data_IF_956812745283
#
_entry.id   IF_956812745283
#
_cell.length_a   1.000
_cell.length_b   1.000
_cell.length_c   1.000
_cell.angle_alpha   90.00
_cell.angle_beta   90.00
_cell.angle_gamma   90.00
#
_symmetry.space_group_name_H-M   'P 1'
#
loop_
_entity.id
_entity.type
_entity.pdbx_description
1 polymer ?
#
# COMPACT_ATOMS: atom_id res chain seq x y z
N UNK A 1 -6.24 -2.03 34.68
CA UNK A 1 -5.84 -2.47 36.06
C UNK A 1 -6.43 -3.41 35.83
N UNK A 2 -6.16 -4.77 35.49
CA UNK A 2 -7.17 -5.99 35.37
C UNK A 2 -6.01 -7.59 35.60
N UNK A 3 -5.22 -7.12 36.30
CA UNK A 3 -4.12 -7.92 36.61
C UNK A 3 -4.01 -8.72 37.62
N UNK A 4 -5.22 -8.30 39.12
CA UNK A 4 -5.18 -8.46 40.16
C UNK A 4 -6.11 -9.78 40.63
N UNK A 5 -7.22 -10.13 39.82
CA UNK A 5 -8.24 -11.40 40.33
C UNK A 5 -7.70 -12.89 39.83
N UNK A 6 -6.77 -12.74 39.01
CA UNK A 6 -6.08 -14.04 38.33
C UNK A 6 -4.84 -14.87 39.34
N UNK A 7 -4.72 -15.01 40.54
CA UNK A 7 -3.84 -15.06 41.44
C UNK A 7 -4.22 -15.87 42.95
N UNK A 8 -5.11 -15.52 42.64
CA UNK A 8 -5.76 -16.08 44.06
C UNK A 8 -7.00 -17.37 43.69
N UNK A 9 -6.92 -17.55 42.40
CA UNK A 9 -7.63 -19.15 41.70
C UNK A 9 -7.14 -20.37 42.35
N UNK A 10 -5.57 -20.21 42.17
CA UNK A 10 -5.08 -21.37 42.87
C UNK A 10 -5.28 -21.79 44.67
N UNK A 11 -5.22 -21.01 45.24
CA UNK A 11 -5.33 -20.89 46.59
C UNK A 11 -6.56 -21.12 47.04
N UNK A 12 -7.89 -20.22 46.14
CA UNK A 12 -9.50 -20.66 46.79
C UNK A 12 -9.50 -22.20 46.26
N UNK A 13 -9.04 -22.91 44.98
CA UNK A 13 -9.27 -24.28 44.94
C UNK A 13 -8.37 -25.34 45.94
N UNK A 14 -7.86 -24.67 46.52
CA UNK A 14 -6.94 -25.68 47.83
C UNK A 14 -7.68 -25.58 48.90
N UNK A 15 -8.35 -24.88 49.70
CA UNK A 15 -9.12 -24.82 50.51
C UNK A 15 -10.52 -25.22 50.17
N UNK A 16 -11.59 -25.29 48.89
CA UNK A 16 -12.54 -25.99 49.40
C UNK A 16 -11.85 -27.64 49.07
N UNK A 17 -11.06 -28.03 48.90
CA UNK A 17 -10.64 -29.29 48.75
C UNK A 17 -10.88 -30.00 50.85
N UNK A 18 -9.99 -29.04 51.24
CA UNK A 18 -10.35 -29.29 52.96
C UNK A 18 -11.64 -29.30 53.30
N UNK A 19 -12.90 -28.82 53.21
CA UNK A 19 -14.31 -28.78 53.72
C UNK A 19 -15.20 -29.69 52.74
N UNK A 20 -14.53 -30.40 51.81
CA UNK A 20 -15.40 -31.16 50.86
C UNK A 20 -16.03 -32.22 52.04
N UNK A 21 -15.62 -32.66 52.67
CA UNK A 21 -16.26 -33.84 53.43
C UNK A 21 -17.76 -33.25 54.78
N UNK A 22 -17.82 -31.70 54.94
CA UNK A 22 -18.76 -31.21 55.45
C UNK A 22 -19.84 -30.16 54.71
N UNK A 23 -19.77 -30.15 53.18
CA UNK A 23 -20.63 -29.62 52.74
C UNK A 23 -21.65 -30.74 51.93
N UNK A 24 -22.77 -31.15 52.96
CA UNK A 24 -24.00 -31.93 52.68
C UNK A 24 -24.61 -31.41 51.63
N UNK A 25 -24.39 -30.09 50.99
CA UNK A 25 -25.44 -29.09 50.44
C UNK A 25 -25.03 -30.03 48.71
N UNK A 26 -25.93 -29.93 47.95
CA UNK A 26 -26.09 -30.44 46.54
C UNK A 26 -25.14 -29.33 45.84
N UNK A 27 -24.55 -29.78 44.61
CA UNK A 27 -23.55 -28.58 44.06
C UNK A 27 -24.77 -27.16 43.34
N UNK A 28 -24.62 -26.04 43.80
CA UNK A 28 -25.28 -25.54 42.78
C UNK A 28 -24.77 -25.99 41.40
N UNK A 29 -26.33 -25.66 40.65
CA UNK A 29 -26.01 -25.71 39.25
C UNK A 29 -25.19 -25.08 38.29
N UNK A 30 -23.99 -25.68 37.89
CA UNK A 30 -23.31 -24.58 36.57
C UNK A 30 -23.95 -23.54 36.10
N UNK A 31 -23.35 -22.31 36.30
CA UNK A 31 -24.30 -21.12 35.56
C UNK A 31 -24.34 -21.14 34.36
N UNK A 32 -25.85 -22.04 33.77
CA UNK A 32 -26.15 -22.16 32.46
C UNK A 32 -25.77 -20.74 31.50
N UNK A 33 -25.31 -21.09 30.82
CA UNK A 33 -24.80 -19.79 29.97
C UNK A 33 -26.41 -19.44 29.45
N UNK A 34 -27.16 -18.52 29.34
CA UNK A 34 -28.43 -17.75 29.35
C UNK A 34 -28.23 -17.36 28.33
N UNK A 35 -27.90 -17.13 27.44
CA UNK A 35 -28.35 -16.59 26.35
C UNK A 35 -27.37 -17.45 24.83
N UNK A 36 -28.13 -18.85 24.75
CA UNK A 36 -28.92 -19.03 23.70
C UNK A 36 -29.34 -18.31 22.88
N UNK A 37 -28.81 -17.03 22.29
CA UNK A 37 -30.02 -16.26 21.26
C UNK A 37 -29.28 -17.22 19.96
N UNK A 38 -30.47 -17.84 19.73
CA UNK A 38 -30.52 -18.50 18.07
C UNK A 38 -29.14 -17.70 17.42
N UNK A 39 -28.54 -18.50 17.01
CA UNK A 39 -27.64 -17.67 16.15
C UNK A 39 -28.45 -17.49 14.98
N UNK A 40 -28.64 -16.16 14.44
CA UNK A 40 -29.19 -15.58 13.53
C UNK A 40 -28.54 -15.79 12.30
N UNK A 41 -29.05 -15.73 11.26
CA UNK A 41 -28.60 -15.68 9.75
C UNK A 41 -28.65 -13.82 9.45
N UNK A 42 -27.83 -13.04 9.18
CA UNK A 42 -27.80 -11.72 8.58
C UNK A 42 -27.46 -11.34 7.32
N UNK A 43 -28.08 -10.85 7.08
CA UNK A 43 -28.59 -10.23 4.96
C UNK A 43 -27.22 -8.90 5.19
N UNK A 44 -26.06 -8.81 4.61
CA UNK A 44 -25.18 -7.42 4.25
C UNK A 44 -25.37 -7.38 2.58
N UNK A 45 -26.35 -6.43 2.31
CA UNK A 45 -26.28 -6.17 1.23
C UNK A 45 -25.20 -4.57 0.83
N UNK A 46 -24.05 -5.09 0.16
CA UNK A 46 -22.98 -4.37 -0.24
C UNK A 46 -23.39 -3.95 -2.20
N UNK A 47 -23.87 -2.58 -2.16
CA UNK A 47 -24.42 -1.77 -3.59
C UNK A 47 -24.50 -2.81 -4.24
N UNK A 48 -25.49 -3.70 -3.91
CA UNK A 48 -26.69 -4.42 -4.45
C UNK A 48 -26.52 -6.24 -4.26
N UNK A 49 -24.95 -6.52 -3.73
CA UNK A 49 -24.54 -7.68 -4.01
C UNK A 49 -24.73 -8.18 -2.27
N UNK A 50 -25.48 -9.36 -2.57
CA UNK A 50 -26.24 -10.26 -1.13
C UNK A 50 -25.18 -10.97 -0.53
N UNK A 51 -24.87 -10.56 0.50
CA UNK A 51 -23.46 -11.70 1.58
C UNK A 51 -24.74 -11.92 2.95
N UNK A 52 -24.28 -13.18 3.31
CA UNK A 52 -24.96 -14.08 4.29
C UNK A 52 -24.26 -14.52 5.17
N UNK A 53 -24.28 -13.84 6.77
CA UNK A 53 -23.37 -14.87 7.33
C UNK A 53 -24.05 -14.95 8.79
N UNK A 54 -23.30 -15.52 9.98
CA UNK A 54 -23.94 -15.90 11.00
C UNK A 54 -23.90 -14.41 12.19
N UNK A 55 -24.85 -13.90 12.97
CA UNK A 55 -24.12 -13.10 13.65
C UNK A 55 -23.35 -13.08 14.38
N UNK A 56 -23.06 -14.07 14.99
CA UNK A 56 -21.88 -14.62 15.94
C UNK A 56 -20.73 -14.49 15.41
N UNK A 57 -20.72 -14.79 13.92
CA UNK A 57 -19.39 -14.38 13.06
C UNK A 57 -18.46 -12.84 13.07
N UNK A 58 -20.25 -11.98 13.00
CA UNK A 58 -19.43 -10.31 13.59
C UNK A 58 -19.40 -10.21 15.02
N UNK A 59 -19.83 -11.01 15.97
CA UNK A 59 -19.47 -10.48 16.99
C UNK A 59 -17.96 -11.14 17.59
N UNK A 60 -17.75 -11.84 16.82
CA UNK A 60 -15.86 -11.83 17.42
C UNK A 60 -15.28 -10.89 17.14
N UNK A 61 -15.42 -9.89 16.65
CA UNK A 61 -14.64 -8.12 16.52
C UNK A 61 -15.51 -7.15 16.97
N UNK A 62 -15.83 -7.48 18.00
CA UNK A 62 -17.19 -6.45 18.64
C UNK A 62 -16.20 -4.73 18.46
N UNK A 63 -14.79 -4.55 18.16
CA UNK A 63 -14.60 -2.66 18.44
C UNK A 63 -14.86 -2.89 16.68
N UNK A 64 -14.76 -3.27 15.60
CA UNK A 64 -14.91 -3.18 13.81
C UNK A 64 -16.60 -2.63 13.96
N UNK A 65 -16.72 -1.82 12.75
CA UNK A 65 -18.48 -1.60 12.52
C UNK A 65 -19.39 -2.73 12.47
N UNK A 66 -19.28 -3.53 12.16
CA UNK A 66 -19.43 -4.75 11.49
C UNK A 66 -19.96 -5.57 13.33
N UNK A 67 -19.15 -5.76 14.19
CA UNK A 67 -18.78 -6.37 15.23
C UNK A 67 -19.46 -6.23 16.47
N UNK A 68 -19.57 -4.06 16.07
CA UNK A 68 -20.53 -3.23 17.13
C UNK A 68 -21.77 -3.04 16.60
N UNK A 69 -22.12 -2.20 17.41
CA UNK A 69 -23.66 -1.88 17.49
C UNK A 69 -23.99 -0.28 16.36
N UNK A 70 -22.85 -0.32 15.54
CA UNK A 70 -22.72 0.83 14.67
C UNK A 70 -23.30 0.45 13.26
N UNK A 71 -23.12 -1.12 12.98
CA UNK A 71 -23.85 -1.72 11.83
C UNK A 71 -25.31 -1.20 11.96
N UNK A 72 -26.24 -1.49 13.05
CA UNK A 72 -27.43 -1.09 13.49
C UNK A 72 -27.90 0.41 12.20
N UNK A 73 -27.15 1.48 12.18
CA UNK A 73 -27.27 2.16 11.51
C UNK A 73 -27.84 2.23 10.28
N UNK A 74 -26.90 1.10 9.57
CA UNK A 74 -26.73 0.16 8.28
C UNK A 74 -28.18 -0.52 8.28
N UNK A 75 -29.12 -0.32 8.69
CA UNK A 75 -30.17 -1.48 9.14
C UNK A 75 -31.70 -0.76 8.36
N UNK A 76 -31.48 -1.42 7.20
CA UNK A 76 -33.03 -0.98 6.78
C UNK A 76 -34.67 -2.13 7.22
N UNK A 77 -35.66 -1.67 8.04
CA UNK A 77 -36.09 -2.25 8.52
C UNK A 77 -37.45 -2.97 7.60
N UNK A 78 -37.73 -2.33 6.52
CA UNK A 78 -38.26 -2.78 5.98
C UNK A 78 -37.99 -4.78 4.31
N UNK A 79 -36.46 -3.95 4.60
CA UNK A 79 -36.44 -5.16 3.63
C UNK A 79 -35.34 -6.31 4.72
N UNK A 80 -35.04 -6.09 5.76
CA UNK A 80 -34.49 -6.66 6.95
C UNK A 80 -33.08 -7.41 6.73
N UNK A 81 -32.43 -6.44 5.80
CA UNK A 81 -30.95 -6.35 5.13
C UNK A 81 -30.31 -5.31 5.96
N UNK A 82 -28.76 -5.11 6.07
CA UNK A 82 -27.96 -4.03 5.93
C UNK A 82 -27.77 -3.71 4.88
N UNK A 83 -27.58 -2.46 4.81
CA UNK A 83 -27.69 -1.50 3.35
C UNK A 83 -26.07 -1.20 3.26
N UNK A 84 -25.18 -1.37 2.39
CA UNK A 84 -24.06 -0.72 2.28
C UNK A 84 -23.27 0.18 1.12
N UNK A 85 -23.65 1.59 0.77
CA UNK A 85 -23.10 1.50 -0.63
C UNK A 85 -21.75 1.65 -0.23
N UNK A 86 -20.79 0.66 -1.00
CA UNK A 86 -19.50 0.29 -0.87
C UNK A 86 -19.12 -0.40 -1.78
N UNK A 87 -17.64 -1.16 -1.67
CA UNK A 87 -17.05 -1.88 -3.02
C UNK A 87 -17.23 -3.41 -2.27
N UNK A 88 -18.39 -4.24 -3.35
CA UNK A 88 -18.68 -5.55 -3.11
C UNK A 88 -17.17 -6.17 -3.41
N UNK A 89 -16.46 -6.40 -3.74
CA UNK A 89 -15.42 -6.88 -4.02
C UNK A 89 -14.50 -7.29 -2.91
N UNK A 90 -13.75 -5.84 -2.53
CA UNK A 90 -13.35 -5.36 -1.27
C UNK A 90 -14.00 -5.94 -0.08
N UNK A 91 -15.16 -6.18 0.01
CA UNK A 91 -16.22 -6.43 1.30
C UNK A 91 -15.84 -8.49 1.02
N UNK A 92 -15.39 -8.64 0.33
CA UNK A 92 -15.33 -10.28 0.57
C UNK A 92 -14.18 -10.58 0.95
N UNK A 93 -13.02 -9.63 0.97
CA UNK A 93 -11.78 -10.10 2.35
C UNK A 93 -11.50 -9.62 3.49
N UNK A 94 -13.05 -8.54 3.60
CA UNK A 94 -13.25 -8.11 5.04
C UNK A 94 -14.15 -9.15 5.88
N UNK A 95 -15.62 -9.68 5.35
CA UNK A 95 -15.97 -11.04 5.29
C UNK A 95 -15.05 -12.32 5.75
N UNK A 96 -14.34 -12.47 4.91
CA UNK A 96 -13.58 -13.48 5.21
C UNK A 96 -12.83 -13.18 6.57
N UNK A 97 -12.12 -12.35 7.07
CA UNK A 97 -11.39 -11.56 7.85
C UNK A 97 -12.52 -12.27 8.98
N UNK A 98 -14.06 -11.79 9.26
CA UNK A 98 -14.82 -12.15 10.28
C UNK A 98 -15.01 -14.17 10.35
N UNK A 99 -14.79 -14.36 9.57
CA UNK A 99 -14.77 -15.83 9.43
C UNK A 99 -13.63 -16.39 9.91
N UNK A 100 -12.19 -16.26 9.04
CA UNK A 100 -11.25 -16.74 9.32
C UNK A 100 -10.17 -16.25 10.61
N UNK A 101 -10.53 -14.91 10.91
CA UNK A 101 -9.64 -14.39 11.71
C UNK A 101 -8.34 -13.89 10.99
N UNK A 102 -8.32 -14.16 9.51
CA UNK A 102 -6.88 -13.62 8.62
C UNK A 102 -7.63 -12.58 7.71
N UNK A 103 -6.76 -11.16 7.96
CA UNK A 103 -7.03 -10.79 6.80
C UNK A 103 -6.01 -10.49 5.85
N UNK A 104 -6.63 -10.56 4.22
CA UNK A 104 -5.69 -10.74 3.12
C UNK A 104 -5.84 -9.28 2.19
N UNK A 105 -4.61 -9.26 1.65
CA UNK A 105 -4.45 -7.95 0.99
C UNK A 105 -5.61 -8.50 -0.56
N UNK A 106 -5.53 -8.44 -1.45
CA UNK A 106 -6.25 -8.75 -2.76
C UNK A 106 -4.99 -7.92 -3.40
N UNK A 107 -4.59 -8.70 -4.55
CA UNK A 107 -3.42 -8.05 -5.37
C UNK A 107 -3.90 -7.19 -6.54
N UNK A 108 -4.93 -7.36 -6.98
CA UNK A 108 -5.24 -6.98 -8.10
C UNK A 108 -5.96 -5.89 -7.50
N UNK A 109 -6.30 -4.97 -6.48
CA UNK A 109 -6.96 -4.24 -5.83
C UNK A 109 -6.05 -2.66 -5.90
N UNK A 110 -6.48 -1.91 -5.65
CA UNK A 110 -5.61 -0.39 -5.37
C UNK A 110 -4.89 -0.25 -4.08
N UNK A 111 -4.24 0.19 -3.64
CA UNK A 111 -3.93 0.10 -2.34
C UNK A 111 -4.61 0.98 -1.43
N UNK A 112 -5.02 2.29 -2.10
CA UNK A 112 -5.73 3.07 -1.53
C UNK A 112 -6.93 2.96 -1.35
N UNK A 113 -8.13 2.03 -2.33
CA UNK A 113 -9.45 2.30 -1.97
C UNK A 113 -9.92 0.38 -1.16
N UNK A 114 -8.69 -0.18 -0.82
CA UNK A 114 -8.46 -1.34 0.06
C UNK A 114 -8.38 -0.59 1.66
N UNK A 115 -7.48 0.37 1.59
CA UNK A 115 -7.07 1.23 3.23
C UNK A 115 -8.47 1.81 3.40
N UNK A 116 -9.26 2.74 2.44
CA UNK A 116 -10.15 3.32 2.70
C UNK A 116 -11.42 2.36 3.03
N UNK A 117 -11.37 1.08 2.97
CA UNK A 117 -12.79 0.58 2.77
C UNK A 117 -12.28 -0.52 4.32
N UNK A 118 -11.24 -0.21 4.52
CA UNK A 118 -10.77 -0.89 5.80
C UNK A 118 -10.62 -0.20 6.84
N UNK A 119 -10.58 1.53 6.67
CA UNK A 119 -10.79 2.40 7.57
C UNK A 119 -12.82 2.27 7.87
N UNK A 120 -12.71 2.46 6.86
CA UNK A 120 -14.98 2.06 6.58
C UNK A 120 -15.31 1.57 8.16
N UNK A 121 -14.78 -0.04 7.66
CA UNK A 121 -15.27 -0.88 8.51
C UNK A 121 -14.64 -1.23 10.14
N UNK A 122 -13.68 -0.02 10.39
CA UNK A 122 -12.14 0.17 11.70
C UNK A 122 -12.41 -1.37 11.75
N UNK A 123 -11.42 -1.86 10.78
CA UNK A 123 -10.06 -2.69 10.54
C UNK A 123 -9.35 -2.18 11.04
N UNK A 124 -8.21 -2.55 11.67
CA UNK A 124 -6.81 -1.83 11.39
C UNK A 124 -6.03 -2.69 10.31
N UNK A 125 -5.56 -2.38 9.44
CA UNK A 125 -4.13 -2.54 8.29
C UNK A 125 -3.43 -3.52 8.79
N UNK A 126 -2.79 -3.37 10.05
CA UNK A 126 -1.77 -3.80 10.92
C UNK A 126 -1.91 -5.00 10.90
N UNK A 127 -3.13 -5.64 11.01
CA UNK A 127 -3.65 -7.28 11.09
C UNK A 127 -3.73 -8.09 10.09
N UNK A 128 -3.61 -7.33 8.65
CA UNK A 128 -3.11 -8.14 7.42
C UNK A 128 -2.09 -9.25 8.13
N UNK A 129 -2.46 -10.60 7.56
CA UNK A 129 -1.45 -11.73 7.89
C UNK A 129 -0.10 -12.21 6.97
N UNK A 130 0.79 -12.32 7.61
CA UNK A 130 2.01 -12.36 6.78
C UNK A 130 1.75 -12.50 5.57
N UNK A 131 1.58 -13.73 5.12
CA UNK A 131 1.28 -14.39 3.53
C UNK A 131 1.10 -13.30 2.68
N UNK A 132 0.39 -12.05 2.83
CA UNK A 132 0.20 -10.99 2.30
C UNK A 132 0.92 -9.17 2.72
N UNK A 133 1.79 -9.54 3.65
CA UNK A 133 2.31 -8.40 4.63
C UNK A 133 3.23 -7.73 3.54
N UNK A 134 4.36 -8.25 3.52
CA UNK A 134 5.04 -7.41 2.68
C UNK A 134 4.54 -6.85 0.99
N UNK A 135 3.89 -7.23 0.76
CA UNK A 135 3.36 -7.39 -0.79
C UNK A 135 2.29 -6.09 -0.36
N UNK A 136 1.28 -6.00 0.57
CA UNK A 136 0.89 -4.87 0.82
C UNK A 136 1.45 -3.48 1.49
N UNK A 137 2.46 -3.77 2.39
CA UNK A 137 3.59 -2.72 2.39
C UNK A 137 4.40 -2.77 1.37
N UNK A 138 5.07 -2.58 0.44
CA UNK A 138 5.48 -2.78 -0.96
C UNK A 138 5.16 -1.38 -1.61
N UNK A 139 3.26 -1.64 -1.58
CA UNK A 139 2.62 -1.52 -2.33
C UNK A 139 2.02 -0.25 -1.86
N UNK A 140 1.91 -0.02 -0.39
CA UNK A 140 1.53 1.45 0.21
C UNK A 140 3.11 2.30 0.24
N UNK A 141 4.04 1.36 0.66
CA UNK A 141 5.97 2.56 0.10
C UNK A 141 5.07 3.13 -1.32
N UNK A 142 5.00 2.49 -2.44
CA UNK A 142 4.94 2.83 -3.60
C UNK A 142 4.27 3.94 -4.13
N UNK A 143 2.82 3.79 -3.16
CA UNK A 143 2.02 4.72 -3.63
C UNK A 143 2.27 5.95 -2.68
N UNK A 144 2.66 6.14 -1.73
CA UNK A 144 3.19 6.77 -0.88
C UNK A 144 4.28 7.84 -1.24
N UNK A 145 5.34 7.10 -2.50
CA UNK A 145 6.04 7.46 -3.25
C UNK A 145 5.48 8.41 -4.41
N UNK A 146 4.53 8.02 -5.02
CA UNK A 146 4.36 8.79 -6.23
C UNK A 146 3.28 9.88 -5.31
N UNK A 147 2.54 9.80 -3.78
CA UNK A 147 1.88 10.98 -4.22
C UNK A 147 2.85 11.78 -3.75
N UNK A 148 4.06 11.27 -3.19
CA UNK A 148 5.17 12.71 -2.69
C UNK A 148 5.64 13.51 -3.30
N UNK A 149 5.76 12.66 -5.06
CA UNK A 149 6.06 13.33 -6.03
C UNK A 149 5.37 14.18 -6.79
N UNK A 150 3.86 13.61 -6.82
CA UNK A 150 2.83 14.83 -7.24
C UNK A 150 3.07 16.02 -6.57
N UNK A 151 2.70 16.00 -5.12
CA UNK A 151 2.91 16.98 -4.44
C UNK A 151 4.05 18.28 -4.60
N UNK A 152 5.17 17.31 -4.79
CA UNK A 152 6.59 18.40 -4.94
C UNK A 152 6.58 18.67 -6.31
N UNK A 153 5.76 18.20 -7.54
CA UNK A 153 5.31 18.97 -8.73
C UNK A 153 4.13 19.83 -8.76
N UNK A 154 3.40 19.98 -7.66
CA UNK A 154 2.74 21.04 -7.77
C UNK A 154 2.90 21.83 -6.65
N UNK A 155 3.35 21.61 -5.98
CA UNK A 155 4.11 23.12 -4.52
C UNK A 155 4.74 23.60 -5.98
N UNK A 156 5.54 23.02 -6.52
CA UNK A 156 6.44 23.61 -8.03
C UNK A 156 5.88 24.57 -9.00
N UNK A 157 4.46 24.29 -8.75
CA UNK A 157 3.64 24.91 -9.46
C UNK A 157 3.04 25.92 -9.11
N UNK A 158 2.66 26.11 -7.62
CA UNK A 158 1.16 26.77 -6.87
C UNK A 158 1.77 28.12 -6.03
N UNK A 159 2.97 27.61 -5.86
CA UNK A 159 4.11 28.65 -5.44
C UNK A 159 4.33 29.83 -5.97
N UNK A 160 3.87 30.82 -5.88
CA UNK A 160 4.32 32.36 -5.85
C UNK A 160 5.76 31.83 -6.28
N UNK A 161 6.15 32.26 -7.36
CA UNK A 161 7.74 32.20 -7.86
C UNK A 161 8.58 33.10 -6.86
N UNK A 162 9.48 32.11 -6.30
CA UNK A 162 10.49 32.45 -5.39
C UNK A 162 11.75 32.90 -5.91
N UNK A 163 12.15 34.12 -6.08
CA UNK A 163 13.44 34.03 -5.93
C UNK A 163 14.74 33.10 -6.49
N UNK A 164 14.27 32.18 -7.32
CA UNK A 164 15.44 31.16 -7.14
C UNK A 164 16.86 31.75 -7.01
N UNK A 165 17.68 31.26 -6.25
CA UNK A 165 18.89 31.25 -6.94
C UNK A 165 19.34 30.94 -7.92
N UNK A 166 20.47 31.29 -8.27
CA UNK A 166 21.28 31.69 -9.85
C UNK A 166 21.11 29.58 -9.79
N UNK A 167 21.90 28.79 -8.73
CA UNK A 167 22.34 27.09 -8.66
C UNK A 167 20.77 27.02 -9.05
N UNK A 168 19.85 27.28 -8.17
CA UNK A 168 18.62 26.27 -9.14
C UNK A 168 18.04 26.76 -10.39
N UNK A 169 18.35 28.32 -10.80
CA UNK A 169 17.74 28.56 -12.03
C UNK A 169 18.76 27.63 -13.11
N UNK A 170 19.69 27.41 -12.63
CA UNK A 170 20.82 26.70 -13.63
C UNK A 170 20.31 25.12 -13.25
N UNK A 171 20.35 24.15 -12.42
CA UNK A 171 19.52 23.39 -12.35
C UNK A 171 18.40 22.96 -13.20
N UNK A 172 17.19 23.87 -12.48
CA UNK A 172 16.41 23.49 -13.73
C UNK A 172 16.54 23.83 -15.12
N UNK A 173 17.27 24.54 -15.51
CA UNK A 173 17.73 24.87 -17.19
C UNK A 173 17.98 23.14 -17.86
N UNK A 174 19.08 22.70 -16.61
CA UNK A 174 19.14 21.05 -17.34
C UNK A 174 18.72 20.23 -17.65
N UNK A 175 17.34 20.31 -16.21
CA UNK A 175 16.96 19.53 -15.97
C UNK A 175 15.46 19.47 -16.93
N UNK A 176 15.01 20.43 -17.33
CA UNK A 176 14.06 20.58 -18.08
C UNK A 176 14.31 21.51 -18.47
N UNK A 177 15.04 21.23 -20.06
CA UNK A 177 15.21 21.96 -21.28
C UNK A 177 14.53 22.44 -21.83
N UNK A 178 12.89 22.30 -22.27
CA UNK A 178 11.63 22.75 -22.84
C UNK A 178 11.36 24.21 -21.77
N UNK A 179 11.51 24.40 -20.77
CA UNK A 179 10.86 25.57 -19.13
C UNK A 179 11.51 26.84 -19.96
N UNK A 180 12.86 27.03 -20.95
CA UNK A 180 13.38 28.14 -21.11
C UNK A 180 13.96 28.34 -22.47
N UNK A 181 14.29 29.58 -23.25
CA UNK A 181 14.71 29.59 -24.53
C UNK A 181 15.88 29.30 -24.42
N UNK A 182 16.42 29.83 -23.28
CA UNK A 182 17.97 29.85 -22.88
C UNK A 182 18.70 28.70 -22.52
N UNK A 183 17.80 27.42 -21.65
CA UNK A 183 17.96 25.81 -21.68
C UNK A 183 17.74 25.33 -22.81
N UNK A 184 17.23 25.78 -23.71
CA UNK A 184 16.70 24.80 -25.03
C UNK A 184 17.77 25.06 -25.90
N UNK A 185 18.78 26.39 -25.88
CA UNK A 185 19.73 26.83 -26.80
C UNK A 185 20.85 25.99 -26.04
N UNK A 186 21.30 26.05 -24.84
CA UNK A 186 21.97 25.00 -24.33
C UNK A 186 21.99 23.55 -24.63
N UNK A 187 20.81 22.96 -24.67
CA UNK A 187 20.66 21.40 -24.93
C UNK A 187 20.67 21.41 -26.01
N UNK A 188 20.57 22.23 -27.11
CA UNK A 188 21.20 21.88 -28.44
C UNK A 188 22.26 21.90 -28.99
N UNK A 189 23.31 22.81 -28.20
CA UNK A 189 24.06 23.03 -28.72
C UNK A 189 25.43 22.27 -27.50
N UNK A 190 25.03 21.70 -26.52
CA UNK A 190 25.90 20.47 -25.70
C UNK A 190 25.46 18.84 -26.76
N UNK A 191 24.36 18.78 -26.71
CA UNK A 191 23.71 17.95 -27.49
C UNK A 191 24.21 17.83 -28.99
N UNK A 192 24.84 19.03 -29.71
CA UNK A 192 25.64 19.13 -31.17
C UNK A 192 26.50 18.58 -30.61
N UNK A 193 27.43 19.01 -29.60
CA UNK A 193 28.98 19.04 -29.28
C UNK A 193 29.05 17.37 -29.17
N UNK A 194 28.09 16.66 -27.70
CA UNK A 194 28.40 15.42 -27.57
C UNK A 194 28.29 14.66 -29.12
N UNK A 195 27.21 14.72 -29.89
CA UNK A 195 26.77 13.56 -31.23
C UNK A 195 28.08 13.96 -32.07
N UNK A 196 29.12 14.76 -32.35
CA UNK A 196 29.82 15.11 -32.80
C UNK A 196 31.51 14.72 -32.19
N UNK A 197 31.21 14.98 -30.78
CA UNK A 197 32.59 13.82 -30.05
C UNK A 197 31.72 12.32 -30.41
N UNK A 198 31.26 12.09 -30.34
CA UNK A 198 30.43 10.31 -30.43
C UNK A 198 30.74 9.95 -32.01
N UNK A 199 30.26 10.60 -33.12
CA UNK A 199 30.75 10.36 -34.47
C UNK A 199 32.08 10.29 -34.66
N UNK A 200 32.84 11.24 -34.26
CA UNK A 200 34.42 11.36 -34.09
C UNK A 200 34.90 10.05 -33.93
N UNK A 201 34.94 9.23 -32.63
CA UNK A 201 35.03 8.51 -31.81
C UNK A 201 35.01 7.28 -32.44
N UNK A 202 33.74 6.93 -33.26
CA UNK A 202 33.10 5.71 -34.27
C UNK A 202 33.98 6.23 -35.37
N UNK A 203 34.31 6.93 -36.17
CA UNK A 203 34.79 7.12 -37.66
C UNK A 203 36.03 6.76 -37.28
N UNK A 204 37.02 7.17 -36.38
CA UNK A 204 38.13 6.89 -36.02
C UNK A 204 38.72 5.27 -35.67
N UNK A 205 37.78 4.41 -35.73
CA UNK A 205 37.45 2.93 -35.45
C UNK A 205 37.64 2.51 -36.98
N UNK A 206 36.79 3.57 -38.05
CA UNK A 206 36.42 2.60 -39.14
C UNK A 206 37.78 2.84 -39.91
N UNK A 207 37.86 1.94 -41.02
CA UNK A 207 38.93 2.10 -42.32
C UNK A 207 38.86 2.90 -43.36
N UNK A 208 39.48 3.65 -43.20
CA UNK A 208 39.67 4.85 -44.08
C UNK A 208 40.07 4.30 -45.69
N UNK A 209 39.17 4.11 -46.47
CA UNK A 209 39.96 3.56 -47.88
C UNK A 209 40.66 2.69 -48.24
N UNK A 210 40.29 1.53 -49.13
CA UNK A 210 41.56 0.70 -49.98
C UNK A 210 42.49 1.18 -50.73
N UNK A 211 43.78 1.48 -50.37
CA UNK A 211 44.40 2.33 -51.42
C UNK A 211 44.61 0.45 -52.37
N UNK A 212 44.52 0.51 -53.50
CA UNK A 212 45.19 -0.56 -53.93
C UNK A 212 46.64 -0.75 -53.79
N UNK A 213 46.75 -2.14 -53.11
CA UNK A 213 48.59 -2.35 -52.61
C UNK A 213 48.58 -1.58 -51.42
N UNK A 214 47.67 -1.66 -50.62
CA UNK A 214 47.90 -1.23 -48.89
C UNK A 214 47.36 -1.81 -48.08
N UNK A 215 47.71 -2.37 -47.13
CA UNK A 215 46.64 -2.59 -45.44
C UNK A 215 45.54 -1.71 -45.58
N UNK A 216 44.33 -2.02 -45.29
CA UNK A 216 43.50 -1.03 -44.60
C UNK A 216 43.49 -0.54 -43.04
N UNK A 217 43.96 0.88 -42.81
CA UNK A 217 44.42 1.65 -41.86
C UNK A 217 42.78 2.13 -41.62
N UNK A 218 43.15 2.20 -40.00
CA UNK A 218 41.87 3.42 -39.42
C UNK A 218 41.72 4.45 -39.96
N UNK A 219 40.57 5.46 -39.75
CA UNK A 219 40.34 6.83 -40.28
C UNK A 219 41.40 7.58 -39.12
N UNK A 220 41.58 7.14 -37.72
CA UNK A 220 42.19 7.59 -37.15
C UNK A 220 43.27 7.99 -37.33
N UNK A 221 44.02 7.06 -37.82
CA UNK A 221 45.66 7.21 -38.49
C UNK A 221 46.01 8.05 -39.23
N UNK A 222 45.11 8.04 -40.73
CA UNK A 222 45.28 8.61 -41.49
C UNK A 222 45.11 9.90 -41.43
N UNK A 223 44.31 10.59 -40.12
CA UNK A 223 43.60 11.97 -40.30
C UNK A 223 44.12 12.06 -38.68
N UNK A 224 44.93 11.80 -38.01
CA UNK A 224 45.52 11.83 -36.93
C UNK A 224 45.71 13.23 -36.51
N UNK A 225 45.86 14.58 -37.03
CA UNK A 225 45.65 16.04 -36.27
C UNK A 225 44.18 16.53 -36.47
N UNK A 226 43.36 16.05 -37.23
CA UNK A 226 41.93 16.23 -37.65
C UNK A 226 41.40 15.40 -36.48
N UNK A 227 41.41 14.30 -35.87
CA UNK A 227 40.86 13.46 -34.96
C UNK A 227 41.38 14.44 -33.68
N UNK A 228 42.77 14.68 -33.57
CA UNK A 228 43.30 15.08 -32.19
C UNK A 228 42.65 16.76 -31.69
N UNK A 229 41.94 17.50 -32.71
CA UNK A 229 41.74 18.76 -32.82
C UNK A 229 40.15 18.56 -32.32
N UNK A 230 39.10 17.25 -32.45
CA UNK A 230 38.19 17.12 -32.37
C UNK A 230 37.41 16.44 -30.97
N UNK A 231 38.74 15.48 -30.65
CA UNK A 231 38.62 15.02 -28.87
C UNK A 231 38.97 16.13 -27.85
#
# INVERSE_FOLDING_TARGET
>A
MAAGVAAWLPFARAAAIGWMPVANCPMPLAPTEKNKRQDELIILNVSGRRFQTWRTTLERYPDTLLGSTEKEFFFNEDTKEYFFDRDPEVFRCILNFYRTGKLHYPRYECISAYDEELAFYGILPEIIGDCCYEEYKDRKRENAERLMDDNDSENNQEGSMPSLSFRQTMWRAFENPHTSTLALVFYYVTGFFIAVSVITNVVETVPCGSVPGSKELPCGERYAVAFFCLD
#
